data_IF_624290390406
#
_entry.id   IF_624290390406
#
_cell.length_a   1.000
_cell.length_b   1.000
_cell.length_c   1.000
_cell.angle_alpha   90.00
_cell.angle_beta   90.00
_cell.angle_gamma   90.00
#
_symmetry.space_group_name_H-M   'P 1'
#
loop_
_entity.id
_entity.type
_entity.pdbx_description
1 polymer ?
#
# COMPACT_ATOMS: atom_id res chain seq x y z
N UNK A 1 -16.55 9.36 13.99
CA UNK A 1 -15.87 9.31 12.98
C UNK A 1 -17.04 9.24 11.29
N UNK A 2 -17.04 10.21 10.71
CA UNK A 2 -17.62 9.60 9.52
C UNK A 2 -16.82 9.44 8.53
N UNK A 3 -17.60 7.96 7.21
CA UNK A 3 -16.74 7.70 6.35
C UNK A 3 -17.61 8.06 5.20
N UNK A 4 -16.93 8.35 4.06
CA UNK A 4 -17.09 8.19 2.82
C UNK A 4 -16.77 7.12 1.88
N UNK A 5 -17.42 6.58 1.07
CA UNK A 5 -16.44 5.80 -0.15
C UNK A 5 -15.71 6.47 -1.59
N UNK A 6 -14.58 6.16 -1.61
CA UNK A 6 -14.23 7.17 -3.05
C UNK A 6 -13.59 6.45 -3.90
N UNK A 7 -13.84 6.79 -5.48
CA UNK A 7 -13.67 5.79 -6.52
C UNK A 7 -12.09 7.17 -6.79
N UNK A 8 -11.04 6.39 -7.28
CA UNK A 8 -10.49 7.08 -8.36
C UNK A 8 -9.55 6.27 -9.60
N UNK A 9 -8.51 6.80 -10.03
CA UNK A 9 -7.78 5.71 -11.04
C UNK A 9 -6.11 5.71 -11.22
N UNK A 10 -5.82 4.66 -11.32
CA UNK A 10 -4.20 4.34 -11.24
C UNK A 10 -3.95 3.81 -12.14
N UNK A 11 -3.56 4.16 -13.17
CA UNK A 11 -3.24 3.47 -14.24
C UNK A 11 -4.01 2.75 -15.14
N UNK A 12 -4.99 3.13 -15.20
CA UNK A 12 -6.23 2.80 -15.74
C UNK A 12 -6.82 2.19 -14.63
N UNK A 13 -6.06 1.28 -13.58
CA UNK A 13 -7.15 0.44 -12.81
C UNK A 13 -8.28 1.55 -12.19
N UNK A 14 -9.21 0.78 -12.04
CA UNK A 14 -10.49 1.62 -10.64
C UNK A 14 -9.74 1.35 -9.29
N UNK A 15 -9.95 2.34 -8.87
CA UNK A 15 -9.37 1.94 -7.12
C UNK A 15 -10.70 2.74 -6.15
N UNK A 16 -10.91 1.97 -4.82
CA UNK A 16 -11.58 1.89 -4.35
C UNK A 16 -10.63 2.33 -2.76
N UNK A 17 -11.83 3.31 -2.05
CA UNK A 17 -11.02 3.81 -0.76
C UNK A 17 -12.06 4.73 0.52
N UNK A 18 -11.90 4.78 1.13
CA UNK A 18 -12.56 5.36 1.86
C UNK A 18 -11.73 6.60 2.13
N UNK A 19 -12.32 7.91 2.13
CA UNK A 19 -11.59 9.04 3.19
C UNK A 19 -13.00 8.73 4.76
N UNK A 20 -11.98 9.17 5.70
CA UNK A 20 -12.48 9.52 6.97
C UNK A 20 -12.58 10.80 7.54
N UNK A 21 -13.48 11.09 7.71
CA UNK A 21 -13.54 12.59 8.95
C UNK A 21 -13.79 12.60 9.60
N UNK A 22 -12.89 13.73 10.82
CA UNK A 22 -12.96 13.55 11.88
C UNK A 22 -14.78 13.87 12.73
N UNK A 23 -15.25 13.95 13.86
CA UNK A 23 -16.32 13.43 14.38
C UNK A 23 -16.88 15.65 14.32
N UNK A 24 -15.62 16.25 14.56
CA UNK A 24 -15.80 17.83 14.77
C UNK A 24 -15.99 18.33 13.53
N UNK A 25 -15.50 17.72 12.07
CA UNK A 25 -15.54 18.54 11.01
C UNK A 25 -16.88 19.20 10.48
N UNK A 26 -16.37 20.48 10.11
CA UNK A 26 -17.65 21.42 9.43
C UNK A 26 -17.22 21.76 8.05
N UNK A 27 -18.64 21.29 7.05
CA UNK A 27 -18.07 21.83 5.67
C UNK A 27 -17.77 23.40 5.00
N UNK A 28 -16.79 22.97 4.78
CA UNK A 28 -16.17 24.32 4.09
C UNK A 28 -14.87 24.27 4.94
N UNK A 29 -14.50 23.61 5.77
CA UNK A 29 -13.33 23.44 6.22
C UNK A 29 -12.27 22.66 5.75
N UNK A 30 -10.58 23.20 5.85
CA UNK A 30 -9.91 22.17 5.50
C UNK A 30 -9.01 21.79 6.09
N UNK A 31 -8.22 20.77 6.35
CA UNK A 31 -7.55 20.03 7.62
C UNK A 31 -6.79 19.38 6.80
N UNK A 32 -5.41 19.10 7.55
CA UNK A 32 -4.28 18.32 7.57
C UNK A 32 -5.01 16.75 7.39
N UNK A 33 -4.06 16.50 6.48
CA UNK A 33 -4.72 15.14 5.91
C UNK A 33 -3.26 14.06 5.37
N UNK A 34 -3.95 13.00 5.89
CA UNK A 34 -2.71 11.42 5.81
C UNK A 34 -3.41 10.40 4.89
N UNK A 35 -2.56 9.78 3.93
CA UNK A 35 -2.76 8.78 3.21
C UNK A 35 -2.51 7.84 4.37
N UNK A 36 -3.32 6.73 4.55
CA UNK A 36 -3.03 5.72 5.42
C UNK A 36 -3.07 4.38 4.27
N UNK A 37 -1.56 3.83 4.46
CA UNK A 37 -1.17 2.89 3.29
C UNK A 37 -0.77 1.58 4.10
N UNK A 38 -1.48 0.63 3.55
CA UNK A 38 -1.45 -1.03 4.04
C UNK A 38 -0.05 -1.18 3.61
N UNK A 39 0.07 -2.93 4.02
CA UNK A 39 1.05 -3.53 3.92
C UNK A 39 1.29 -4.36 2.56
N UNK A 40 1.87 -5.46 2.68
CA UNK A 40 2.11 -6.12 1.18
C UNK A 40 0.64 -6.62 0.61
N UNK A 41 -0.49 -6.59 1.50
CA UNK A 41 -1.65 -7.16 0.94
C UNK A 41 -2.66 -6.12 0.90
N UNK A 42 -2.65 -5.06 0.64
CA UNK A 42 -3.00 -3.93 -0.13
C UNK A 42 -4.59 -3.98 0.71
N UNK A 43 -4.76 -4.35 1.94
CA UNK A 43 -6.53 -4.35 2.30
C UNK A 43 -6.61 -2.57 2.74
N UNK A 44 -7.15 -2.26 2.77
CA UNK A 44 -7.85 -0.69 3.55
C UNK A 44 -8.47 -0.85 4.94
N UNK A 45 -9.57 -1.79 4.73
CA UNK A 45 -10.06 -2.07 6.16
C UNK A 45 -9.55 -2.38 7.25
N UNK A 46 -8.34 -2.95 7.04
CA UNK A 46 -7.32 -3.77 8.27
C UNK A 46 -6.64 -2.51 8.66
N UNK A 47 -5.42 -2.25 8.94
CA UNK A 47 -4.39 -1.03 9.51
C UNK A 47 -4.66 0.11 8.88
N UNK A 48 -4.61 0.67 7.40
CA UNK A 48 -5.47 1.71 6.61
C UNK A 48 -6.63 2.29 7.94
N UNK A 49 -7.49 1.47 8.15
CA UNK A 49 -8.99 2.09 8.85
C UNK A 49 -8.30 2.25 9.94
N UNK A 50 -7.78 1.50 10.87
CA UNK A 50 -7.14 1.26 12.21
C UNK A 50 -6.49 2.40 12.41
N UNK A 51 -5.41 2.83 10.96
CA UNK A 51 -4.79 4.34 11.72
C UNK A 51 -5.79 5.76 11.43
N UNK A 52 -6.17 5.48 10.48
CA UNK A 52 -7.40 6.38 10.37
C UNK A 52 -8.44 7.11 11.38
N UNK A 53 -8.81 5.99 11.70
CA UNK A 53 -9.42 5.93 13.06
C UNK A 53 -9.02 6.54 14.68
N UNK A 54 -7.13 6.40 14.26
CA UNK A 54 -6.65 7.19 15.68
C UNK A 54 -6.41 8.44 15.56
N UNK A 55 -6.26 9.15 14.18
CA UNK A 55 -5.74 10.06 13.29
C UNK A 55 -7.05 11.10 13.14
N UNK A 56 -7.87 10.80 12.87
CA UNK A 56 -9.13 11.50 12.80
C UNK A 56 -9.65 11.80 14.26
N UNK A 57 -9.45 11.21 15.48
CA UNK A 57 -9.78 11.54 16.80
C UNK A 57 -8.75 12.71 17.25
N UNK A 58 -7.60 12.79 16.56
CA UNK A 58 -6.51 14.07 16.31
C UNK A 58 -7.04 15.34 15.60
N UNK A 59 -8.10 15.51 14.90
CA UNK A 59 -8.59 16.15 13.87
C UNK A 59 -8.08 16.33 12.59
N UNK A 60 -7.37 15.02 12.27
CA UNK A 60 -6.73 15.19 11.05
C UNK A 60 -7.80 14.66 9.73
N UNK A 61 -7.92 14.64 8.42
CA UNK A 61 -8.49 13.97 7.63
C UNK A 61 -7.68 12.69 6.91
N UNK A 62 -8.54 11.82 6.93
CA UNK A 62 -7.42 10.52 6.62
C UNK A 62 -8.15 10.39 5.58
N UNK A 63 -7.09 9.05 4.71
CA UNK A 63 -7.62 8.48 3.14
C UNK A 63 -7.00 7.00 3.54
N UNK A 64 -8.21 5.97 3.19
CA UNK A 64 -7.20 4.60 2.85
C UNK A 64 -7.65 4.41 1.68
N UNK A 65 -7.39 3.34 1.01
CA UNK A 65 -7.89 2.63 -0.11
C UNK A 65 -7.00 1.04 -0.74
N UNK A 66 -7.89 0.53 -1.53
CA UNK A 66 -7.56 -1.04 -1.50
C UNK A 66 -5.85 -1.02 -2.78
N UNK A 67 -5.11 -1.71 -3.02
CA UNK A 67 -4.15 -1.50 -4.33
C UNK A 67 -4.69 -2.21 -5.09
N UNK A 68 -4.33 -2.22 -6.74
CA UNK A 68 -4.62 -2.66 -7.71
C UNK A 68 -4.59 -4.35 -7.21
N UNK A 69 -5.58 -5.21 -7.73
CA UNK A 69 -5.41 -6.60 -7.35
C UNK A 69 -5.98 -6.94 -6.61
N UNK A 70 -6.04 -5.90 -5.25
CA UNK A 70 -7.22 -6.17 -4.00
C UNK A 70 -8.74 -5.77 -4.19
N UNK A 71 -9.60 -6.50 -3.90
CA UNK A 71 -11.16 -5.94 -4.01
C UNK A 71 -11.04 -5.01 -3.39
N UNK A 72 -12.03 -4.31 -3.37
CA UNK A 72 -12.67 -3.70 -4.32
C UNK A 72 -12.09 -3.18 -5.48
N UNK A 73 -10.96 -2.80 -5.59
CA UNK A 73 -9.77 -2.09 -6.04
C UNK A 73 -9.66 -2.93 -7.90
N UNK A 74 -9.27 -2.71 -8.90
CA UNK A 74 -9.21 -3.70 -10.06
C UNK A 74 -7.82 -3.96 -9.98
N UNK A 75 -7.94 -5.12 -11.11
CA UNK A 75 -6.70 -5.63 -11.54
C UNK A 75 -6.75 -5.44 -13.13
N UNK A 76 -5.61 -4.69 -13.54
CA UNK A 76 -5.33 -4.55 -14.78
C UNK A 76 -4.40 -5.14 -15.66
N UNK A 77 -4.17 -6.14 -14.81
CA UNK A 77 -2.87 -7.49 -15.41
C UNK A 77 -3.71 -8.41 -16.20
N UNK A 78 -3.34 -8.57 -17.95
CA UNK A 78 -4.41 -9.07 -18.51
C UNK A 78 -3.99 -10.72 -18.03
N UNK A 79 -3.38 -10.90 -17.26
CA UNK A 79 -2.67 -12.33 -17.84
C UNK A 79 -3.14 -13.08 -15.90
N UNK A 80 -2.72 -11.89 -15.03
CA UNK A 80 -2.86 -12.53 -13.67
C UNK A 80 -4.01 -11.58 -12.83
N UNK A 81 -4.37 -12.56 -11.99
CA UNK A 81 -5.89 -12.35 -11.46
C UNK A 81 -5.66 -11.06 -10.11
N UNK A 82 -4.47 -11.73 -9.34
CA UNK A 82 -3.88 -10.68 -8.55
C UNK A 82 -2.43 -10.56 -8.36
N UNK A 83 -2.03 -9.62 -9.28
CA UNK A 83 -0.90 -8.95 -9.58
C UNK A 83 -0.41 -7.47 -9.04
N UNK A 84 0.41 -7.41 -7.74
CA UNK A 84 0.65 -5.97 -7.00
C UNK A 84 2.76 -6.89 -7.44
N UNK A 85 2.66 -5.55 -7.63
CA UNK A 85 4.75 -5.01 -7.43
C UNK A 85 4.72 -4.01 -6.63
N UNK A 86 6.28 -3.68 -6.09
CA UNK A 86 6.60 -2.87 -5.21
C UNK A 86 6.40 -1.13 -6.22
N UNK A 87 6.46 -1.57 -7.17
CA UNK A 87 6.34 -0.49 -7.75
C UNK A 87 5.25 -0.08 -8.32
N UNK A 88 3.85 -0.90 -8.38
CA UNK A 88 2.45 -1.05 -8.90
C UNK A 88 2.25 -0.19 -7.21
N UNK A 89 2.38 -0.72 -6.58
CA UNK A 89 1.93 -0.03 -5.12
C UNK A 89 2.73 1.42 -4.99
N UNK A 90 3.89 1.77 -5.07
CA UNK A 90 4.21 3.31 -5.52
C UNK A 90 3.46 4.09 -5.93
N UNK A 91 3.34 3.91 -7.49
CA UNK A 91 2.43 4.50 -8.57
C UNK A 91 0.70 4.69 -7.78
N UNK A 92 0.20 3.17 -7.36
CA UNK A 92 -1.15 3.58 -6.75
C UNK A 92 -1.00 4.88 -5.41
N UNK A 93 0.33 4.84 -4.78
CA UNK A 93 0.14 5.25 -3.55
C UNK A 93 0.19 6.82 -3.72
N UNK A 94 1.06 7.18 -4.83
CA UNK A 94 1.35 8.28 -5.54
C UNK A 94 0.04 8.95 -5.93
N UNK A 95 -0.51 8.34 -6.90
CA UNK A 95 -2.22 8.68 -7.40
C UNK A 95 -2.75 9.00 -6.34
N UNK A 96 -3.22 8.35 -5.28
CA UNK A 96 -3.62 8.49 -4.38
C UNK A 96 -3.44 9.89 -3.34
N UNK A 97 -2.33 9.75 -3.07
CA UNK A 97 -1.73 11.13 -2.29
C UNK A 97 -2.26 11.97 -3.03
N UNK A 98 -2.20 12.25 -4.30
CA UNK A 98 -2.97 13.35 -5.61
C UNK A 98 -4.18 13.42 -5.31
N UNK A 99 -5.01 12.69 -5.28
CA UNK A 99 -6.56 12.32 -5.24
C UNK A 99 -7.02 12.75 -3.96
N UNK A 100 -5.82 12.39 -2.77
CA UNK A 100 -6.12 12.93 -1.40
C UNK A 100 -6.35 14.75 -1.44
N UNK A 101 -5.02 14.98 -2.07
CA UNK A 101 -4.96 16.33 -2.18
C UNK A 101 -6.33 17.57 -3.13
N UNK A 102 -6.54 16.73 -3.53
CA UNK A 102 -8.04 17.60 -4.76
C UNK A 102 -9.12 17.55 -3.56
N UNK A 103 -9.25 16.55 -2.40
CA UNK A 103 -10.65 16.63 -2.01
C UNK A 103 -10.60 17.77 -1.20
N UNK A 104 -12.15 18.17 -1.05
CA UNK A 104 -12.46 19.93 -0.79
C UNK A 104 -12.47 20.04 0.69
N UNK A 105 -12.32 18.51 1.74
CA UNK A 105 -11.91 19.39 3.47
C UNK A 105 -10.46 18.75 3.03
N UNK A 106 -9.99 18.90 2.34
CA UNK A 106 -8.29 18.34 2.43
C UNK A 106 -7.79 19.79 2.57
N UNK A 107 -6.94 19.91 3.34
CA UNK A 107 -5.53 21.26 2.63
C UNK A 107 -4.37 20.71 2.41
N UNK A 108 -3.88 20.99 1.31
CA UNK A 108 -2.93 20.28 -0.06
C UNK A 108 -1.75 20.34 0.55
N UNK A 109 -0.99 21.67 1.44
CA UNK A 109 0.15 22.39 2.15
C UNK A 109 0.26 21.22 3.10
N UNK A 110 -0.58 20.59 4.01
CA UNK A 110 -0.60 19.62 4.83
C UNK A 110 -0.40 18.21 4.91
N UNK A 111 -0.46 17.59 3.74
CA UNK A 111 -0.83 16.30 3.85
C UNK A 111 0.71 15.31 3.79
N UNK A 112 0.10 14.27 4.34
CA UNK A 112 1.62 13.01 4.73
C UNK A 112 0.70 11.83 4.37
N UNK A 113 2.36 10.74 4.41
CA UNK A 113 2.11 9.75 4.27
C UNK A 113 2.32 9.00 5.60
N UNK A 114 1.07 8.10 6.12
CA UNK A 114 1.10 6.90 7.20
C UNK A 114 1.14 5.55 6.30
N UNK A 115 2.53 4.56 6.53
CA UNK A 115 2.70 3.15 6.10
C UNK A 115 3.01 2.09 7.18
N UNK A 116 2.37 0.84 7.16
CA UNK A 116 2.45 -0.13 7.86
C UNK A 116 3.23 -1.40 7.07
N UNK A 117 4.38 -1.97 7.51
CA UNK A 117 5.28 -2.80 7.01
C UNK A 117 5.91 -2.76 5.69
N UNK A 118 5.63 -3.30 4.25
CA UNK A 118 5.68 -3.03 2.73
C UNK A 118 5.42 -1.36 2.51
N UNK A 119 4.19 -1.30 2.93
CA UNK A 119 3.46 0.16 2.89
C UNK A 119 4.40 1.91 3.07
N UNK A 120 4.88 1.65 4.20
CA UNK A 120 6.02 2.42 4.73
C UNK A 120 7.67 2.68 3.97
N UNK A 121 7.81 1.01 3.48
CA UNK A 121 8.59 1.17 2.09
C UNK A 121 8.22 1.98 1.03
N UNK A 122 7.09 1.93 0.47
CA UNK A 122 6.17 2.81 -0.11
C UNK A 122 6.23 4.23 0.14
N UNK A 123 5.91 4.75 1.34
CA UNK A 123 5.80 5.92 1.75
C UNK A 123 7.08 6.85 1.56
N UNK A 124 8.04 6.32 1.75
CA UNK A 124 9.61 6.53 1.45
C UNK A 124 9.92 6.79 0.57
N UNK A 125 9.51 5.74 -0.34
CA UNK A 125 9.94 5.63 -1.99
C UNK A 125 8.95 7.03 -2.81
N UNK A 126 7.79 6.94 -2.35
CA UNK A 126 6.90 8.57 -2.83
C UNK A 126 7.19 9.66 -2.10
N UNK A 127 7.79 9.12 -1.39
CA UNK A 127 8.18 11.21 -0.48
C UNK A 127 9.32 11.05 -1.18
N UNK A 128 10.49 10.15 -1.98
CA UNK A 128 11.17 10.92 -2.37
C UNK A 128 11.39 11.09 -3.71
N UNK A 129 10.47 11.49 -4.03
CA UNK A 129 10.16 11.15 -5.36
C UNK A 129 9.07 12.86 -5.64
N UNK A 130 7.96 12.61 -4.45
CA UNK A 130 7.06 13.70 -4.73
C UNK A 130 7.66 14.69 -3.52
N UNK A 131 7.76 15.95 -4.03
CA UNK A 131 7.92 17.31 -2.80
C UNK A 131 6.87 17.76 -2.22
N UNK A 132 5.97 17.56 -2.54
CA UNK A 132 4.28 18.23 -2.24
C UNK A 132 4.23 17.08 -0.56
N UNK A 133 4.37 15.84 -0.48
CA UNK A 133 4.17 14.84 0.73
C UNK A 133 5.23 15.82 2.28
N UNK A 134 4.75 16.42 2.53
CA UNK A 134 5.51 16.92 3.61
C UNK A 134 5.23 16.39 5.12
N UNK A 135 5.22 15.21 5.43
CA UNK A 135 5.15 14.46 6.51
C UNK A 135 5.32 12.79 5.89
N UNK A 136 6.24 11.87 6.60
CA UNK A 136 5.79 10.24 6.29
C UNK A 136 5.93 10.26 8.10
N UNK A 137 5.19 8.37 8.48
CA UNK A 137 5.42 8.00 9.64
C UNK A 137 5.54 6.76 8.43
N UNK A 138 6.41 5.76 9.24
CA UNK A 138 6.61 3.90 8.93
C UNK A 138 6.48 3.41 10.44
N UNK A 139 5.46 2.24 10.32
CA UNK A 139 5.37 1.48 11.18
C UNK A 139 5.89 0.10 11.12
N UNK A 140 6.81 -0.48 11.58
CA UNK A 140 7.13 -2.12 11.23
C UNK A 140 7.76 -1.99 9.86
N UNK A 141 8.29 -1.47 9.19
CA UNK A 141 8.62 -1.18 8.05
C UNK A 141 10.12 -1.29 7.57
N UNK A 142 10.67 -1.86 6.49
CA UNK A 142 11.96 -1.35 6.01
C UNK A 142 12.42 -0.46 4.42
N UNK A 143 13.36 -0.14 4.63
CA UNK A 143 14.24 0.30 3.58
C UNK A 143 14.74 0.01 2.74
N UNK A 144 15.77 -1.22 2.96
CA UNK A 144 16.24 -2.17 2.40
C UNK A 144 15.98 -3.38 2.32
N UNK A 145 15.02 -4.14 1.36
CA UNK A 145 14.12 -5.53 0.89
C UNK A 145 15.58 -6.41 0.83
N UNK A 146 16.50 -6.22 0.34
CA UNK A 146 17.70 -7.28 0.25
C UNK A 146 17.75 -7.65 1.73
N UNK A 147 18.58 -6.97 2.36
CA UNK A 147 19.20 -6.72 3.79
C UNK A 147 17.60 -7.53 4.95
N UNK A 148 16.65 -6.74 4.83
CA UNK A 148 15.65 -7.39 5.27
C UNK A 148 15.70 -8.79 5.14
N UNK A 149 15.09 -9.22 3.57
CA UNK A 149 14.95 -10.55 3.27
C UNK A 149 16.36 -11.40 3.52
N UNK A 150 17.20 -11.13 3.87
CA UNK A 150 18.52 -11.84 3.71
C UNK A 150 18.94 -11.83 5.34
N UNK A 151 18.52 -11.16 5.97
CA UNK A 151 18.33 -11.19 8.13
C UNK A 151 17.25 -12.39 8.42
N UNK A 152 15.77 -12.32 7.49
CA UNK A 152 14.72 -12.74 7.97
C UNK A 152 14.82 -14.64 7.58
N UNK A 153 15.49 -14.89 6.55
CA UNK A 153 15.97 -15.94 5.69
C UNK A 153 17.04 -16.92 5.95
N UNK A 154 17.77 -15.95 6.27
CA UNK A 154 19.48 -16.61 5.94
C UNK A 154 20.22 -16.60 4.98
N UNK A 155 21.27 -16.38 5.03
CA UNK A 155 21.85 -16.03 4.11
C UNK A 155 22.02 -17.16 2.69
N UNK A 156 21.63 -18.59 3.20
CA UNK A 156 21.88 -19.70 2.06
C UNK A 156 20.30 -20.13 1.79
N UNK A 157 19.33 -20.05 2.41
CA UNK A 157 17.79 -19.83 1.87
C UNK A 157 17.74 -18.36 1.19
N UNK A 158 18.12 -17.27 1.29
CA UNK A 158 18.16 -16.55 0.48
C UNK A 158 19.18 -16.19 -1.00
N UNK A 159 20.10 -17.17 -1.14
CA UNK A 159 20.85 -17.29 -2.23
C UNK A 159 19.78 -18.10 -3.11
N UNK A 160 19.58 -19.13 -2.68
CA UNK A 160 18.63 -20.23 -3.09
C UNK A 160 17.36 -19.49 -3.79
N UNK A 161 16.78 -18.78 -3.03
CA UNK A 161 15.97 -17.53 -3.15
C UNK A 161 15.83 -16.67 -4.77
N UNK A 162 17.19 -16.08 -4.63
CA UNK A 162 17.73 -15.35 -5.73
C UNK A 162 17.58 -16.27 -7.33
N UNK A 163 18.36 -17.38 -6.97
CA UNK A 163 18.32 -17.90 -7.96
C UNK A 163 17.29 -18.79 -9.02
N UNK A 164 16.24 -19.06 -7.70
CA UNK A 164 15.03 -19.43 -8.07
C UNK A 164 14.37 -18.14 -9.02
N UNK A 165 14.58 -16.78 -8.36
CA UNK A 165 14.07 -16.20 -9.20
C UNK A 165 14.78 -15.86 -10.14
N UNK A 166 15.70 -16.25 -10.61
CA UNK A 166 16.64 -15.38 -12.02
C UNK A 166 15.98 -16.64 -13.32
N UNK A 167 16.03 -18.19 -12.52
CA UNK A 167 14.84 -18.84 -12.90
C UNK A 167 14.08 -18.20 -13.65
N UNK A 168 12.57 -18.27 -12.96
CA UNK A 168 11.73 -17.81 -13.28
C UNK A 168 11.62 -16.97 -14.18
N UNK A 169 12.93 -15.68 -14.02
CA UNK A 169 12.57 -14.65 -14.71
C UNK A 169 13.12 -15.03 -16.27
N UNK A 170 14.18 -16.11 -16.68
CA UNK A 170 14.76 -16.81 -17.55
C UNK A 170 12.96 -17.34 -18.36
N UNK A 171 12.14 -18.18 -17.65
CA UNK A 171 11.04 -18.97 -18.37
C UNK A 171 9.99 -17.44 -18.67
N UNK A 172 9.97 -16.61 -17.60
CA UNK A 172 8.87 -15.47 -17.97
C UNK A 172 8.86 -15.22 -19.24
N UNK A 173 10.37 -14.67 -19.38
CA UNK A 173 10.92 -14.08 -20.86
C UNK A 173 10.68 -14.46 -21.92
N UNK A 174 10.85 -15.85 -22.17
CA UNK A 174 10.88 -16.77 -22.66
C UNK A 174 9.31 -17.98 -22.95
N UNK A 175 8.40 -18.22 -22.36
CA UNK A 175 7.39 -18.72 -22.32
C UNK A 175 6.03 -17.62 -21.60
N UNK A 176 6.24 -16.76 -21.31
CA UNK A 176 4.96 -15.78 -20.89
C UNK A 176 4.64 -16.81 -20.11
N UNK A 177 5.13 -17.87 -18.97
CA UNK A 177 4.55 -18.06 -18.00
C UNK A 177 5.59 -18.06 -16.75
N UNK A 178 4.85 -17.44 -15.52
CA UNK A 178 5.14 -17.14 -14.62
C UNK A 178 5.32 -18.30 -13.62
N UNK A 179 6.32 -18.59 -12.58
CA UNK A 179 5.93 -19.27 -11.57
C UNK A 179 4.98 -17.76 -10.37
N UNK A 180 3.89 -18.56 -10.45
CA UNK A 180 2.84 -17.98 -9.26
C UNK A 180 3.27 -18.32 -7.98
N UNK A 181 3.34 -17.39 -6.99
CA UNK A 181 3.12 -18.03 -5.76
C UNK A 181 2.00 -17.40 -4.67
N UNK A 182 1.72 -18.22 -3.78
CA UNK A 182 0.34 -17.93 -2.49
C UNK A 182 1.64 -16.82 -1.31
N UNK A 183 1.51 -15.45 -1.53
CA UNK A 183 2.24 -14.67 -0.51
C UNK A 183 2.43 -15.43 1.01
N UNK A 184 1.50 -15.80 1.36
CA UNK A 184 1.60 -16.36 2.77
C UNK A 184 1.83 -18.20 2.98
N UNK A 185 1.72 -18.87 1.98
CA UNK A 185 1.89 -20.54 1.85
C UNK A 185 3.23 -20.96 1.43
N UNK A 186 3.74 -20.07 0.88
CA UNK A 186 4.98 -20.68 -0.02
C UNK A 186 5.80 -19.46 0.33
N UNK A 187 5.43 -18.70 1.46
CA UNK A 187 6.83 -18.48 2.59
C UNK A 187 6.73 -18.40 3.73
N UNK A 188 6.70 -19.89 3.90
CA UNK A 188 6.52 -20.16 5.59
C UNK A 188 6.90 -19.00 6.91
N UNK A 189 7.94 -18.46 6.64
CA UNK A 189 8.70 -17.45 7.52
C UNK A 189 7.72 -16.04 7.66
N UNK A 190 6.49 -16.16 6.63
CA UNK A 190 5.71 -15.27 6.69
C UNK A 190 4.13 -15.41 6.95
N UNK A 191 4.03 -16.74 7.60
CA UNK A 191 3.23 -17.07 7.87
C UNK A 191 2.58 -17.58 9.52
N UNK A 192 3.81 -17.26 9.68
CA UNK A 192 3.65 -17.23 11.56
C UNK A 192 2.86 -16.23 12.69
N UNK A 193 2.60 -14.89 11.53
CA UNK A 193 2.30 -13.89 11.80
C UNK A 193 0.42 -13.81 11.67
N UNK A 194 0.09 -15.23 11.08
CA UNK A 194 -1.78 -15.67 11.66
C UNK A 194 -2.06 -15.25 10.19
N UNK A 195 -3.18 -15.91 10.72
CA UNK A 195 -4.94 -15.80 10.06
C UNK A 195 -5.54 -14.49 9.87
N UNK A 196 -4.97 -13.73 8.94
CA UNK A 196 -5.39 -12.45 9.01
C UNK A 196 -6.26 -11.95 7.89
N UNK A 197 -6.18 -12.70 6.74
CA UNK A 197 -6.31 -12.97 5.27
C UNK A 197 -6.81 -14.15 4.73
N UNK A 198 -7.43 -14.76 5.42
CA UNK A 198 -8.02 -16.20 4.63
C UNK A 198 -9.59 -15.63 4.68
N UNK A 199 -10.49 -14.77 4.07
CA UNK A 199 -11.36 -14.95 3.19
C UNK A 199 -12.01 -13.86 1.95
#
# INVERSE_FOLDING_TARGET
MKTREVVFYSEGAKMVGDIYLPDDYKEGEKRPAVLCNSGWTGVNKCYPALFARALTARGFVCMGFDYRGFKPSENVHPCLPKYTTLETEVEDVANAFTFMQIQPEVDPERCGLLGWGVGGAVCVTVAARDKEVKAIATLNSFVNGERWMRDGMGNDKFGKSVARLREDRIKRITTNDPVLMHPYTDYPNITESGDFYTD
#
